data_IF_298734617121
#
_entry.id   IF_298734617121
#
_cell.length_a   1.000
_cell.length_b   1.000
_cell.length_c   1.000
_cell.angle_alpha   90.00
_cell.angle_beta   90.00
_cell.angle_gamma   90.00
#
_symmetry.space_group_name_H-M   'P 1'
#
loop_
_entity.id
_entity.type
_entity.pdbx_description
1 polymer ?
#
# COMPACT_ATOMS: atom_id res chain seq x y z
N UNK A 1 -6.36 -51.63 22.28
CA UNK A 1 -6.50 -50.06 22.58
C UNK A 1 -6.89 -49.24 21.35
N UNK A 2 -8.12 -49.13 21.01
CA UNK A 2 -7.80 -48.39 19.81
C UNK A 2 -7.99 -46.43 20.04
N UNK A 3 -6.53 -46.06 19.46
CA UNK A 3 -6.28 -44.63 18.77
C UNK A 3 -7.76 -44.40 18.27
N UNK A 4 -8.24 -43.23 19.48
CA UNK A 4 -9.43 -42.23 18.78
C UNK A 4 -9.13 -41.72 17.65
N UNK A 5 -9.31 -41.75 16.48
CA UNK A 5 -9.08 -41.26 15.54
C UNK A 5 -9.14 -39.59 15.31
N UNK A 6 -8.28 -38.62 15.35
CA UNK A 6 -8.09 -37.20 15.26
C UNK A 6 -9.09 -36.88 13.81
N UNK A 7 -10.44 -35.88 14.15
CA UNK A 7 -10.66 -35.67 12.83
C UNK A 7 -10.14 -34.74 12.69
N UNK A 8 -9.16 -34.13 11.20
CA UNK A 8 -8.68 -33.33 10.88
C UNK A 8 -10.24 -32.60 10.00
N UNK A 9 -10.56 -31.43 10.06
CA UNK A 9 -11.73 -30.77 9.31
C UNK A 9 -10.53 -29.73 8.54
N UNK A 10 -10.64 -30.20 7.25
CA UNK A 10 -9.91 -29.44 6.45
C UNK A 10 -10.51 -27.97 5.84
N UNK A 11 -9.87 -26.94 6.11
CA UNK A 11 -10.50 -25.83 5.61
C UNK A 11 -10.05 -25.57 4.09
N UNK A 12 -10.81 -25.00 3.47
CA UNK A 12 -10.70 -24.41 2.15
C UNK A 12 -10.63 -22.97 2.10
N UNK A 13 -9.66 -23.13 0.90
CA UNK A 13 -8.90 -21.86 1.28
C UNK A 13 -8.75 -21.44 -0.24
N UNK A 14 -9.30 -20.32 -0.53
CA UNK A 14 -9.18 -19.81 -2.13
C UNK A 14 -7.41 -19.12 -2.45
N UNK A 15 -6.47 -18.82 -1.63
CA UNK A 15 -5.73 -18.06 -1.57
C UNK A 15 -4.15 -19.05 -0.44
N UNK A 16 -4.48 -20.17 -1.07
CA UNK A 16 -3.06 -21.07 -0.38
C UNK A 16 -2.34 -20.78 -1.49
N UNK A 17 -1.10 -20.62 -1.48
CA UNK A 17 0.36 -20.28 -1.56
C UNK A 17 1.16 -21.66 -1.27
N UNK A 18 1.19 -22.94 -2.15
CA UNK A 18 2.50 -23.59 -1.79
C UNK A 18 3.74 -23.46 -2.15
N UNK A 19 4.92 -23.04 -1.24
CA UNK A 19 6.17 -22.33 -0.96
C UNK A 19 7.06 -23.68 -0.34
N UNK A 20 6.71 -24.47 -0.91
CA UNK A 20 7.43 -26.08 -0.55
C UNK A 20 9.17 -25.98 -0.83
N UNK A 21 9.21 -25.21 -1.01
CA UNK A 21 10.66 -25.14 -1.91
C UNK A 21 11.56 -23.91 -1.90
N UNK A 22 12.46 -23.70 -1.73
CA UNK A 22 13.17 -22.10 -1.39
C UNK A 22 13.07 -21.44 -2.47
N UNK A 23 12.93 -21.89 -3.54
CA UNK A 23 12.74 -21.30 -5.16
C UNK A 23 11.03 -20.64 -5.09
N UNK A 24 10.15 -21.45 -4.95
CA UNK A 24 8.73 -20.73 -4.54
C UNK A 24 8.73 -19.91 -3.79
N UNK A 25 9.24 -20.02 -2.46
CA UNK A 25 9.61 -19.05 -1.17
C UNK A 25 10.10 -17.69 -1.66
N UNK A 26 11.48 -17.71 -2.92
CA UNK A 26 11.72 -16.74 -3.38
C UNK A 26 10.85 -15.75 -4.08
N UNK A 27 10.68 -17.18 -5.21
CA UNK A 27 9.53 -16.06 -6.49
C UNK A 27 8.37 -15.56 -5.41
N UNK A 28 7.68 -15.96 -4.48
CA UNK A 28 6.98 -15.16 -3.55
C UNK A 28 7.57 -14.50 -3.13
N UNK A 29 8.52 -14.33 -2.26
CA UNK A 29 8.67 -12.83 -1.50
C UNK A 29 9.07 -11.70 -2.80
N UNK A 30 9.67 -12.32 -3.89
CA UNK A 30 9.66 -10.98 -5.00
C UNK A 30 8.33 -10.47 -5.73
N UNK A 31 7.28 -10.96 -5.56
CA UNK A 31 5.83 -10.41 -5.95
C UNK A 31 5.63 -9.42 -4.55
N UNK A 32 6.06 -9.99 -3.45
CA UNK A 32 5.05 -9.02 -2.26
C UNK A 32 5.82 -7.60 -1.84
N UNK A 33 5.48 -6.46 -1.68
CA UNK A 33 5.83 -5.48 -2.04
C UNK A 33 5.13 -4.36 -0.68
N UNK A 34 6.28 -3.66 -0.18
CA UNK A 34 6.04 -2.69 0.49
C UNK A 34 5.49 -1.36 -0.09
N UNK A 35 4.52 -0.89 -0.28
CA UNK A 35 4.07 0.42 -1.07
C UNK A 35 3.85 1.51 0.21
N UNK A 36 5.00 2.69 0.12
CA UNK A 36 4.53 3.70 0.86
C UNK A 36 3.92 4.91 -0.14
N UNK A 37 3.08 5.36 -0.16
CA UNK A 37 1.88 6.11 -0.81
C UNK A 37 1.76 7.21 -0.88
N UNK A 38 1.85 8.30 -1.41
CA UNK A 38 1.30 9.24 -0.89
C UNK A 38 -0.30 9.80 -1.34
N UNK A 39 -0.82 10.60 -0.03
CA UNK A 39 -1.84 10.93 -0.36
C UNK A 39 -2.66 11.55 -1.40
N UNK A 40 -2.24 12.95 -1.01
CA UNK A 40 -2.19 14.20 -1.87
C UNK A 40 -1.66 14.11 -3.18
N UNK A 41 -2.34 14.28 -4.25
CA UNK A 41 -2.04 14.18 -5.38
C UNK A 41 -1.54 12.56 -6.05
N UNK A 42 -1.90 11.53 -4.99
CA UNK A 42 -1.79 10.26 -5.87
C UNK A 42 -3.08 9.37 -5.25
N UNK A 43 -3.62 9.82 -4.36
CA UNK A 43 -5.00 8.65 -4.03
C UNK A 43 -6.20 10.17 -3.73
N UNK A 44 -6.02 11.17 -3.78
CA UNK A 44 -7.11 12.38 -3.81
C UNK A 44 -6.48 13.74 -4.50
N UNK A 45 -7.27 14.40 -5.00
CA UNK A 45 -7.06 15.66 -5.57
C UNK A 45 -5.86 16.13 -4.12
N UNK A 46 -4.72 17.16 -4.78
CA UNK A 46 -4.12 17.84 -3.91
C UNK A 46 -4.54 18.79 -2.60
N UNK A 47 -4.61 18.91 -1.45
CA UNK A 47 -5.18 19.14 -0.68
C UNK A 47 -4.54 20.76 0.11
N UNK A 48 -5.47 22.02 0.54
CA UNK A 48 -4.73 22.97 1.05
C UNK A 48 -5.11 22.91 2.52
N UNK A 49 -4.48 24.04 3.17
CA UNK A 49 -5.07 24.40 4.42
C UNK A 49 -6.04 25.63 4.15
N UNK A 50 -5.10 26.72 3.24
CA UNK A 50 -5.96 27.70 2.82
C UNK A 50 -6.46 28.20 1.94
N UNK A 51 -6.83 26.95 0.58
CA UNK A 51 -7.53 27.14 -0.57
C UNK A 51 -7.78 26.00 -0.86
N UNK A 52 -9.11 25.79 -1.43
CA UNK A 52 -10.10 24.61 -2.14
C UNK A 52 -9.05 23.56 -2.94
N UNK A 53 -8.98 22.24 -3.26
CA UNK A 53 -9.86 21.83 -1.61
C UNK A 53 -9.51 21.59 -0.51
N UNK A 54 -9.95 21.64 0.47
CA UNK A 54 -9.71 21.72 1.79
C UNK A 54 -9.28 20.03 2.55
N UNK A 55 -8.83 19.63 3.32
CA UNK A 55 -7.75 18.85 3.69
C UNK A 55 -9.48 18.33 4.20
N UNK A 56 -10.07 16.45 3.87
CA UNK A 56 -11.29 16.32 4.15
C UNK A 56 -12.16 16.27 3.19
N UNK A 57 -11.78 17.37 2.17
CA UNK A 57 -13.20 17.41 0.74
C UNK A 57 -12.37 17.32 -0.66
N UNK A 58 -11.26 16.36 -0.96
CA UNK A 58 -10.59 15.97 -1.83
C UNK A 58 -11.27 15.33 -2.07
N UNK A 59 -11.24 15.49 -3.57
CA UNK A 59 -12.23 14.18 -5.35
C UNK A 59 -10.91 13.09 -4.95
N UNK A 60 -11.54 12.07 -5.14
CA UNK A 60 -10.96 10.68 -5.11
C UNK A 60 -10.82 10.76 -6.67
N UNK A 61 -8.82 10.15 -6.62
CA UNK A 61 -8.62 9.28 -7.53
C UNK A 61 -8.95 7.80 -7.68
N UNK A 62 -9.77 7.77 -8.36
CA UNK A 62 -10.71 6.42 -7.78
C UNK A 62 -10.00 5.24 -8.82
N UNK A 63 -9.28 5.66 -10.02
CA UNK A 63 -8.39 4.61 -10.38
C UNK A 63 -7.25 4.43 -10.14
N UNK A 64 -6.80 5.09 -9.45
CA UNK A 64 -5.17 4.97 -8.28
C UNK A 64 -5.65 4.21 -7.08
N UNK A 65 -6.77 4.26 -6.61
CA UNK A 65 -7.27 3.41 -5.35
C UNK A 65 -8.11 2.02 -5.92
N UNK A 66 -8.64 1.55 -6.75
CA UNK A 66 -8.96 0.69 -7.20
C UNK A 66 -7.86 0.13 -7.61
N UNK A 67 -6.72 0.44 -8.17
CA UNK A 67 -5.67 -0.10 -8.90
C UNK A 67 -4.48 -0.75 -7.11
N UNK A 68 -4.84 0.42 -6.20
CA UNK A 68 -4.01 0.01 -5.00
C UNK A 68 -4.84 -1.45 -4.12
N UNK A 69 -6.52 -1.14 -4.02
CA UNK A 69 -7.04 -1.72 -3.00
C UNK A 69 -7.16 -3.64 -3.83
N UNK A 70 -7.09 -3.64 -5.02
CA UNK A 70 -6.64 -4.92 -5.59
C UNK A 70 -5.59 -5.46 -5.48
N UNK A 71 -4.54 -4.63 -5.39
CA UNK A 71 -2.94 -5.19 -4.95
C UNK A 71 -3.28 -5.91 -3.51
N UNK A 72 -3.86 -4.81 -2.85
CA UNK A 72 -4.19 -5.65 -1.06
C UNK A 72 -4.90 -6.61 -1.02
N UNK A 73 -6.08 -6.29 -1.58
CA UNK A 73 -7.20 -7.59 -1.40
C UNK A 73 -6.55 -8.93 -1.91
N UNK A 74 -5.60 -8.55 -3.11
CA UNK A 74 -4.66 -9.90 -3.80
C UNK A 74 -3.50 -10.68 -2.72
N UNK A 75 -3.39 -9.60 -1.69
CA UNK A 75 -2.52 -10.11 -0.53
C UNK A 75 -0.80 -10.23 -1.20
N UNK A 76 -0.64 -9.27 -2.09
CA UNK A 76 0.45 -9.18 -3.06
C UNK A 76 1.46 -7.85 -2.45
N UNK A 77 0.62 -6.71 -1.60
CA UNK A 77 1.13 -5.94 -0.79
C UNK A 77 1.19 -5.28 0.69
N UNK A 78 1.63 -4.18 1.38
CA UNK A 78 1.30 -3.83 2.62
C UNK A 78 1.46 -2.23 2.11
N UNK A 79 1.00 -1.63 2.26
CA UNK A 79 0.02 -0.47 2.09
C UNK A 79 0.39 0.74 3.13
N UNK A 80 1.88 1.50 3.29
CA UNK A 80 1.77 2.22 4.14
C UNK A 80 1.14 3.78 3.38
N UNK A 81 0.53 4.61 4.27
CA UNK A 81 -0.45 5.92 3.32
C UNK A 81 0.94 6.95 4.18
N UNK A 82 1.29 7.72 3.25
CA UNK A 82 2.09 9.08 3.44
C UNK A 82 1.39 10.38 3.13
N UNK A 83 1.53 11.24 4.21
CA UNK A 83 1.08 12.54 4.12
C UNK A 83 2.18 13.62 4.71
N UNK A 84 2.22 14.72 4.11
CA UNK A 84 2.61 16.24 4.69
C UNK A 84 1.63 17.21 5.91
N UNK A 85 -0.03 16.39 5.61
CA UNK A 85 -0.68 17.11 6.53
C UNK A 85 -0.29 16.37 7.73
N UNK A 86 -0.75 18.01 8.55
CA UNK A 86 -0.53 17.71 9.98
C UNK A 86 -1.54 17.05 11.38
N UNK A 87 -0.36 16.30 11.68
CA UNK A 87 -1.37 15.38 12.86
C UNK A 87 -3.01 16.39 13.47
N UNK A 88 -2.88 17.28 13.50
CA UNK A 88 -3.97 17.95 14.20
C UNK A 88 -5.77 17.41 13.20
N UNK A 89 -5.24 17.02 11.82
CA UNK A 89 -5.76 16.70 11.28
C UNK A 89 -6.02 15.18 10.83
N UNK A 90 -5.55 14.53 11.64
CA UNK A 90 -5.49 12.88 11.41
C UNK A 90 -7.36 12.57 11.51
N UNK A 91 -7.62 13.21 12.39
CA UNK A 91 -9.25 12.07 12.24
C UNK A 91 -10.21 12.49 11.09
N UNK A 92 -10.19 13.80 10.70
CA UNK A 92 -10.87 14.05 9.52
C UNK A 92 -9.80 13.46 8.45
N UNK A 93 -8.48 13.14 7.98
CA UNK A 93 -7.63 12.30 6.98
C UNK A 93 -8.23 10.58 7.07
N UNK A 94 -8.85 10.38 8.28
CA UNK A 94 -8.79 8.95 8.68
C UNK A 94 -10.10 8.90 7.86
N UNK A 95 -11.27 9.77 8.46
CA UNK A 95 -12.47 9.99 7.89
C UNK A 95 -12.78 9.65 6.30
N UNK A 96 -11.89 10.31 5.44
CA UNK A 96 -11.63 10.90 4.13
C UNK A 96 -11.19 9.44 3.94
N UNK A 97 -10.39 8.74 3.94
CA UNK A 97 -9.71 7.40 3.24
C UNK A 97 -10.63 6.60 3.59
N UNK A 98 -11.40 6.47 4.99
CA UNK A 98 -12.83 5.49 4.64
C UNK A 98 -14.07 5.39 4.02
N UNK A 99 -14.45 6.79 3.96
CA UNK A 99 -15.46 7.22 2.82
C UNK A 99 -15.08 7.32 1.75
N UNK A 100 -13.56 7.32 1.17
CA UNK A 100 -13.29 6.96 -0.11
C UNK A 100 -12.57 5.23 -0.42
N UNK A 101 -13.25 4.90 0.64
CA UNK A 101 -12.60 2.84 0.30
C UNK A 101 -11.38 3.02 0.18
N UNK A 102 -10.24 3.40 0.69
CA UNK A 102 -8.85 3.54 0.57
C UNK A 102 -8.80 2.37 1.86
N UNK A 103 -8.28 1.43 0.85
CA UNK A 103 -7.38 0.43 1.91
C UNK A 103 -6.00 0.39 1.88
N UNK A 104 -5.27 0.43 3.76
CA UNK A 104 -4.20 0.08 3.95
C UNK A 104 -3.35 -0.22 5.16
N UNK A 105 -2.85 0.33 5.25
CA UNK A 105 -2.33 -0.85 6.74
C UNK A 105 -1.91 -0.18 8.10
N UNK A 106 -1.16 1.47 7.30
CA UNK A 106 -0.60 2.17 8.48
C UNK A 106 -0.43 3.41 7.48
N UNK A 107 -0.82 4.49 8.77
CA UNK A 107 -0.73 6.15 7.95
C UNK A 107 -0.09 6.62 8.76
N UNK A 108 1.42 7.31 8.31
CA UNK A 108 2.24 8.56 8.38
C UNK A 108 2.10 9.63 8.16
N UNK A 109 1.86 10.74 9.18
CA UNK A 109 1.19 11.89 8.85
C UNK A 109 2.21 13.09 9.82
N UNK A 110 2.40 14.67 9.40
CA UNK A 110 3.14 15.33 9.22
C UNK A 110 4.87 15.26 9.16
N UNK A 111 4.62 14.62 7.91
CA UNK A 111 6.15 14.49 7.21
C UNK A 111 6.07 16.02 6.76
N UNK A 112 7.80 16.11 6.48
CA UNK A 112 8.05 17.70 6.30
C UNK A 112 7.68 17.96 4.54
N UNK A 113 7.06 18.55 4.17
CA UNK A 113 7.43 19.33 2.56
C UNK A 113 8.11 19.54 1.81
N UNK A 114 9.42 18.17 1.92
CA UNK A 114 10.61 18.25 1.23
C UNK A 114 10.74 17.09 0.21
N UNK A 115 11.29 16.88 -0.21
CA UNK A 115 12.26 15.74 -0.98
C UNK A 115 12.53 14.59 -0.34
N UNK A 116 11.63 13.05 -1.12
CA UNK A 116 11.95 11.96 0.07
C UNK A 116 12.78 11.68 -0.80
N UNK A 117 13.70 10.61 0.91
CA UNK A 117 14.64 9.72 0.20
C UNK A 117 14.56 8.43 1.17
N UNK A 118 14.72 7.65 0.93
CA UNK A 118 14.72 6.18 1.08
C UNK A 118 16.26 5.46 0.91
N UNK A 119 16.84 5.29 1.83
CA UNK A 119 17.89 4.90 2.61
C UNK A 119 18.04 3.06 2.96
N UNK A 120 18.20 1.91 2.43
CA UNK A 120 18.15 0.84 2.18
C UNK A 120 19.66 0.43 1.97
N UNK A 121 20.32 -0.98 2.85
CA UNK A 121 21.16 -1.79 2.77
C UNK A 121 21.48 -2.05 0.91
N UNK A 122 21.84 -2.80 0.32
CA UNK A 122 22.60 -3.42 -0.60
C UNK A 122 23.59 -4.79 0.05
N UNK A 123 22.79 -5.97 -0.37
CA UNK A 123 23.97 -6.80 -0.44
C UNK A 123 24.20 -7.63 -1.86
N UNK A 124 25.42 -7.84 -2.19
CA UNK A 124 25.89 -8.42 -3.40
C UNK A 124 24.57 -10.10 -3.69
N UNK A 125 24.97 -10.76 -2.13
CA UNK A 125 23.71 -11.69 -2.35
C UNK A 125 22.39 -11.58 -2.72
N UNK A 126 21.53 -10.25 -2.55
CA UNK A 126 20.52 -9.67 -3.06
C UNK A 126 20.38 -8.91 -4.22
N UNK A 127 20.06 -9.91 -5.90
CA UNK A 127 20.00 -9.63 -6.97
C UNK A 127 19.10 -8.40 -7.50
N UNK A 128 18.40 -8.03 -6.18
CA UNK A 128 17.50 -7.05 -6.45
C UNK A 128 17.50 -5.62 -5.67
N UNK A 129 17.26 -4.74 -6.48
CA UNK A 129 17.47 -3.60 -5.54
C UNK A 129 16.53 -2.81 -4.67
N UNK A 130 16.79 -3.24 -3.24
CA UNK A 130 15.66 -3.34 -2.19
C UNK A 130 14.78 -1.92 -2.36
N UNK A 131 15.09 -0.95 -2.58
CA UNK A 131 14.04 -0.16 -3.06
C UNK A 131 14.18 1.16 -4.21
N UNK A 132 12.76 1.31 -4.69
CA UNK A 132 12.42 1.86 -6.12
C UNK A 132 11.77 2.87 -5.45
N UNK A 133 11.51 4.38 -6.42
CA UNK A 133 10.76 5.50 -6.13
C UNK A 133 10.04 5.32 -7.79
N UNK A 134 8.43 5.50 -7.43
CA UNK A 134 7.86 5.85 -8.91
C UNK A 134 7.29 7.20 -8.95
N UNK A 135 7.47 8.36 -9.48
CA UNK A 135 7.20 9.73 -9.65
C UNK A 135 6.46 9.56 -10.64
N UNK A 136 4.69 10.09 -10.22
CA UNK A 136 3.88 10.00 -10.91
C UNK A 136 3.36 11.78 -11.15
N UNK A 137 2.80 12.30 -12.27
CA UNK A 137 2.73 13.39 -12.08
C UNK A 137 0.97 13.65 -11.48
N UNK A 138 1.21 15.26 -10.39
CA UNK A 138 0.21 15.21 -9.36
C UNK A 138 -1.46 15.31 -9.91
N UNK A 139 -2.01 14.59 -9.09
CA UNK A 139 -3.68 14.40 -9.58
C UNK A 139 -3.57 13.72 -11.04
N UNK A 140 -2.85 12.74 -11.63
CA UNK A 140 -2.92 11.74 -12.25
C UNK A 140 -3.81 9.97 -11.84
N UNK A 141 -3.97 10.16 -12.79
CA UNK A 141 -4.76 8.76 -12.67
C UNK A 141 -4.71 7.41 -13.40
N UNK A 142 -3.07 7.16 -13.45
CA UNK A 142 -2.35 6.18 -14.04
C UNK A 142 -1.27 5.13 -13.55
N UNK A 143 -2.13 5.02 -11.65
CA UNK A 143 -1.05 4.17 -11.17
C UNK A 143 -1.14 2.72 -11.38
N UNK A 144 -1.98 2.52 -12.00
CA UNK A 144 -2.00 0.51 -12.43
C UNK A 144 -1.18 0.76 -13.41
N UNK A 145 -0.67 1.51 -14.13
CA UNK A 145 0.53 1.49 -15.62
C UNK A 145 1.67 1.35 -15.12
N UNK A 146 2.17 2.02 -14.05
CA UNK A 146 3.32 2.30 -13.33
C UNK A 146 3.39 1.47 -12.05
N UNK A 147 2.67 0.67 -11.56
CA UNK A 147 2.53 -0.43 -10.73
C UNK A 147 3.23 -1.79 -11.47
N UNK A 148 2.53 -1.51 -13.06
CA UNK A 148 2.73 -3.60 -14.15
C UNK A 148 1.93 -4.09 -13.93
#
# INVERSE_FOLDING_TARGET
MMLSGSHFNGLKTSNFKDCGTLEAWNKYKRQYKCLFVYIDGTLVTNSSHHFPPYIGSCKALQENIDALNQLYYDGKVRIILTTSRPERYRDVTLEELKEKGIEYDQVIMGLPHSRRVLINDFAKSNPYPSAAAINMPRNKNDLRELLG
#
